data_IF_484125489177
#
_entry.id   IF_484125489177
#
_cell.length_a   1.000
_cell.length_b   1.000
_cell.length_c   1.000
_cell.angle_alpha   90.00
_cell.angle_beta   90.00
_cell.angle_gamma   90.00
#
_symmetry.space_group_name_H-M   'P 1'
#
loop_
_entity.id
_entity.type
_entity.pdbx_description
1 polymer ?
#
# COMPACT_ATOMS: atom_id res chain seq x y z
N UNK A 1 -22.55 -7.33 -62.68
CA UNK A 1 -21.42 -8.18 -61.72
C UNK A 1 -20.31 -7.85 -61.86
N UNK A 2 -20.07 -6.55 -60.56
CA UNK A 2 -19.52 -6.13 -59.95
C UNK A 2 -19.31 -6.36 -58.57
N UNK A 3 -16.96 -7.10 -58.26
CA UNK A 3 -16.96 -7.46 -57.08
C UNK A 3 -17.12 -6.05 -56.11
N UNK A 4 -17.67 -6.40 -55.10
CA UNK A 4 -17.54 -5.83 -53.85
C UNK A 4 -16.72 -6.36 -52.48
N UNK A 5 -15.20 -7.03 -52.77
CA UNK A 5 -14.57 -7.48 -52.05
C UNK A 5 -13.47 -6.92 -51.83
N UNK A 6 -12.64 -5.56 -51.69
CA UNK A 6 -11.45 -5.26 -50.85
C UNK A 6 -11.85 -4.30 -49.06
N UNK A 7 -12.89 -4.29 -48.77
CA UNK A 7 -13.24 -3.42 -48.26
C UNK A 7 -12.84 -3.48 -46.61
N UNK A 8 -13.30 -5.07 -46.40
CA UNK A 8 -13.19 -5.55 -45.00
C UNK A 8 -12.01 -6.42 -44.90
N UNK A 9 -10.93 -6.89 -46.07
CA UNK A 9 -9.57 -7.34 -45.35
C UNK A 9 -8.71 -6.04 -45.10
N UNK A 10 -8.66 -4.85 -45.43
CA UNK A 10 -8.36 -3.31 -44.82
C UNK A 10 -8.11 -2.95 -43.54
N UNK A 11 -10.06 -2.99 -42.93
CA UNK A 11 -10.27 -2.91 -41.58
C UNK A 11 -9.65 -3.92 -40.78
N UNK A 12 -9.22 -5.09 -40.83
CA UNK A 12 -9.10 -6.08 -40.00
C UNK A 12 -7.49 -6.22 -39.85
N UNK A 13 -6.79 -5.66 -41.15
CA UNK A 13 -4.90 -5.32 -40.77
C UNK A 13 -4.55 -3.95 -39.96
N UNK A 14 -5.73 -2.86 -40.28
CA UNK A 14 -5.18 -1.67 -39.69
C UNK A 14 -5.47 -1.88 -37.93
N UNK A 15 -6.62 -2.95 -37.43
CA UNK A 15 -6.59 -3.02 -35.90
C UNK A 15 -5.41 -3.80 -35.34
N UNK A 16 -4.97 -4.75 -36.20
CA UNK A 16 -3.97 -5.21 -35.60
C UNK A 16 -2.27 -4.30 -35.26
N UNK A 17 -2.24 -2.93 -35.65
CA UNK A 17 -1.59 -2.19 -35.07
C UNK A 17 -1.44 -1.23 -33.84
N UNK A 18 -2.72 -1.61 -33.61
CA UNK A 18 -2.29 -0.58 -32.04
C UNK A 18 -1.95 -1.76 -31.00
N UNK A 19 -1.14 -3.31 -31.03
CA UNK A 19 -0.67 -3.54 -30.02
C UNK A 19 0.07 -2.39 -29.03
N UNK A 20 -0.70 -1.74 -28.38
CA UNK A 20 0.15 -1.21 -27.37
C UNK A 20 0.81 -1.63 -26.70
N UNK A 21 2.35 -1.86 -27.38
CA UNK A 21 3.29 -2.72 -26.25
C UNK A 21 3.32 -1.60 -24.85
N UNK A 22 2.62 -2.34 -24.43
CA UNK A 22 2.60 -1.71 -22.54
C UNK A 22 4.01 -2.88 -22.37
N UNK A 23 5.02 -2.49 -22.48
CA UNK A 23 6.07 -3.02 -22.30
C UNK A 23 6.37 -2.12 -20.78
N UNK A 24 5.22 -2.83 -19.84
CA UNK A 24 5.69 -3.16 -18.22
C UNK A 24 7.23 -3.58 -18.34
N UNK A 25 7.99 -2.52 -18.69
CA UNK A 25 9.34 -3.30 -18.07
C UNK A 25 9.27 -3.47 -16.46
N UNK A 26 9.17 -4.82 -16.17
CA UNK A 26 9.08 -5.64 -14.72
C UNK A 26 10.36 -4.64 -14.22
N UNK A 27 9.70 -3.78 -12.77
CA UNK A 27 10.96 -3.08 -12.22
C UNK A 27 11.31 -4.19 -11.39
N UNK A 28 12.52 -4.30 -11.58
CA UNK A 28 13.24 -5.22 -10.61
C UNK A 28 13.05 -4.75 -9.13
N UNK A 29 11.70 -4.67 -8.46
CA UNK A 29 11.23 -4.82 -7.14
C UNK A 29 12.45 -5.24 -5.91
N UNK A 30 13.26 -6.52 -6.11
CA UNK A 30 14.24 -6.61 -5.85
C UNK A 30 15.70 -5.60 -5.34
N UNK A 31 15.53 -5.11 -6.69
CA UNK A 31 16.76 -3.34 -6.44
C UNK A 31 16.32 -2.01 -6.42
N UNK A 32 14.72 -2.21 -6.66
CA UNK A 32 14.64 -0.84 -6.40
C UNK A 32 13.08 -0.45 -6.11
N UNK A 33 12.08 0.11 -5.28
CA UNK A 33 10.91 0.45 -4.75
C UNK A 33 10.34 1.52 -5.43
N UNK A 34 9.31 1.39 -6.22
CA UNK A 34 8.46 2.29 -7.01
C UNK A 34 7.57 2.49 -7.09
N UNK A 35 6.78 3.60 -6.42
CA UNK A 35 5.35 3.94 -6.14
C UNK A 35 4.73 4.79 -6.90
N UNK A 36 4.03 5.00 -7.16
CA UNK A 36 3.06 6.26 -7.61
C UNK A 36 2.12 6.62 -6.43
N UNK A 37 1.95 7.14 -6.27
CA UNK A 37 1.35 8.42 -5.13
C UNK A 37 1.03 9.36 -5.39
N UNK A 38 -0.22 9.67 -4.76
CA UNK A 38 -1.01 10.97 -5.06
C UNK A 38 -1.47 11.48 -3.59
N UNK A 39 -1.75 12.91 -3.28
CA UNK A 39 -2.27 13.45 -2.70
C UNK A 39 -3.50 14.97 -3.26
N UNK A 40 -4.44 14.98 -2.15
CA UNK A 40 -5.64 15.67 -2.46
C UNK A 40 -4.96 17.54 -2.58
N UNK A 41 -5.09 18.07 -3.33
CA UNK A 41 -4.74 19.72 -3.76
C UNK A 41 -5.69 20.48 -2.57
N UNK A 42 -6.66 20.15 -1.93
CA UNK A 42 -7.30 20.77 -0.77
C UNK A 42 -7.66 19.56 0.45
N UNK A 43 -7.52 20.42 1.69
CA UNK A 43 -8.13 19.57 2.29
C UNK A 43 -9.68 19.52 2.29
N UNK A 44 -10.20 18.90 3.24
CA UNK A 44 -11.90 18.57 2.94
C UNK A 44 -12.58 19.79 3.94
N UNK A 45 -13.45 20.41 2.85
CA UNK A 45 -14.25 21.28 3.68
C UNK A 45 -14.78 20.55 5.29
N UNK A 46 -13.94 21.75 5.96
CA UNK A 46 -14.56 21.46 7.14
C UNK A 46 -13.80 20.75 8.58
N UNK A 47 -12.82 20.65 7.43
CA UNK A 47 -11.48 19.93 8.53
C UNK A 47 -10.30 20.88 8.53
N UNK A 48 -9.98 21.25 10.11
CA UNK A 48 -8.66 22.08 10.56
C UNK A 48 -7.48 21.44 10.24
N UNK A 49 -6.30 22.26 9.75
CA UNK A 49 -5.42 21.18 9.54
C UNK A 49 -4.90 20.23 10.85
N UNK A 50 -4.39 19.03 10.78
CA UNK A 50 -3.81 18.64 11.38
C UNK A 50 -2.15 19.01 11.57
N UNK A 51 -2.63 18.87 12.79
CA UNK A 51 -1.30 19.82 13.96
C UNK A 51 -0.19 18.72 13.47
N UNK A 52 1.00 19.88 12.67
CA UNK A 52 2.10 18.97 12.23
C UNK A 52 2.32 19.13 10.68
N UNK A 53 1.25 19.03 9.81
CA UNK A 53 0.83 19.97 8.57
C UNK A 53 1.68 20.93 8.07
N UNK A 54 1.57 22.19 9.19
CA UNK A 54 2.01 23.13 8.99
C UNK A 54 3.21 23.66 9.19
N UNK A 55 3.81 22.97 9.70
CA UNK A 55 5.32 23.09 9.71
C UNK A 55 6.66 23.11 8.63
N UNK A 56 5.92 22.79 7.60
CA UNK A 56 7.20 23.40 6.05
C UNK A 56 6.78 24.52 5.76
N UNK A 57 7.96 25.21 5.41
CA UNK A 57 8.24 26.76 5.02
C UNK A 57 7.69 26.75 4.07
N UNK A 58 6.15 26.22 3.83
CA UNK A 58 5.90 26.26 2.21
C UNK A 58 4.68 27.25 2.49
N UNK A 59 4.42 27.87 3.68
CA UNK A 59 2.91 28.47 4.46
C UNK A 59 2.11 28.95 3.73
N UNK A 60 2.58 29.70 2.14
CA UNK A 60 1.94 30.79 1.05
C UNK A 60 1.92 29.47 -0.26
N UNK A 61 1.96 28.21 -0.24
CA UNK A 61 2.42 27.56 -1.36
C UNK A 61 0.47 26.95 -1.63
N UNK A 62 -0.09 26.85 -2.78
CA UNK A 62 -1.47 26.37 -2.97
C UNK A 62 -1.13 24.42 -2.86
N UNK A 63 0.46 24.58 -2.86
CA UNK A 63 0.78 23.10 -3.22
C UNK A 63 1.58 22.56 -1.92
N UNK A 64 1.09 22.84 -0.69
CA UNK A 64 1.90 22.43 0.85
C UNK A 64 1.29 22.03 1.38
N UNK A 65 0.00 21.97 1.64
CA UNK A 65 -0.66 20.29 1.82
C UNK A 65 -0.69 19.23 0.87
N UNK A 66 -0.69 19.02 -0.52
CA UNK A 66 -0.63 17.66 -0.98
C UNK A 66 1.14 17.45 -0.74
N UNK A 67 2.15 18.14 -0.91
CA UNK A 67 3.80 17.96 -0.60
C UNK A 67 3.91 17.19 0.72
N UNK A 68 3.15 17.82 1.75
CA UNK A 68 3.14 17.77 3.50
C UNK A 68 2.74 16.04 3.31
N UNK A 69 1.22 15.54 2.79
CA UNK A 69 0.95 14.62 2.63
C UNK A 69 2.00 13.78 2.23
N UNK A 70 1.89 14.03 0.69
CA UNK A 70 3.15 13.06 0.15
C UNK A 70 4.31 12.67 0.70
N UNK A 71 5.18 13.47 2.12
CA UNK A 71 6.56 13.40 2.69
C UNK A 71 6.15 12.37 3.51
N UNK A 72 4.47 12.12 4.03
CA UNK A 72 4.00 11.48 4.96
C UNK A 72 4.10 9.91 4.51
N UNK A 73 3.22 10.23 3.64
CA UNK A 73 3.32 8.49 2.98
C UNK A 73 4.00 8.00 2.17
N UNK A 74 4.73 9.07 1.88
CA UNK A 74 6.25 8.14 0.59
C UNK A 74 7.09 7.07 1.83
N UNK A 75 7.48 8.18 3.39
CA UNK A 75 8.42 6.95 3.90
C UNK A 75 7.46 6.14 4.73
N UNK A 76 6.30 5.87 4.96
CA UNK A 76 5.62 4.94 5.14
C UNK A 76 5.41 3.93 4.77
N UNK A 77 5.04 4.28 3.26
CA UNK A 77 5.38 3.37 2.28
C UNK A 77 6.48 2.05 2.21
N UNK A 78 7.79 2.95 1.81
CA UNK A 78 9.18 3.12 1.79
C UNK A 78 9.60 1.91 2.93
N UNK A 79 9.12 2.56 4.01
CA UNK A 79 9.90 1.27 5.84
C UNK A 79 8.74 -0.06 5.21
N UNK A 80 8.05 0.11 4.83
CA UNK A 80 6.72 -1.09 5.20
C UNK A 80 7.17 -2.18 3.72
N UNK A 81 7.99 -1.51 2.47
CA UNK A 81 8.33 -2.30 1.39
C UNK A 81 9.87 -2.41 1.98
N UNK A 82 10.89 -1.97 2.75
CA UNK A 82 11.98 -2.08 3.13
C UNK A 82 11.91 -3.10 4.76
N UNK A 83 11.64 -2.57 5.23
CA UNK A 83 11.77 -3.53 6.82
C UNK A 83 10.28 -4.32 6.84
N UNK A 84 9.24 -3.54 6.69
CA UNK A 84 7.72 -4.59 6.83
C UNK A 84 7.49 -4.20 8.38
N UNK A 85 6.24 -5.11 8.78
CA UNK A 85 5.55 -4.35 9.90
C UNK A 85 5.64 -5.27 10.84
N UNK A 86 5.70 -5.45 12.53
CA UNK A 86 4.87 -6.90 13.37
C UNK A 86 3.33 -6.33 13.11
N UNK A 87 2.57 -7.22 13.66
CA UNK A 87 1.64 -7.14 13.64
C UNK A 87 1.30 -7.97 14.32
N UNK A 88 0.22 -7.31 15.63
CA UNK A 88 -0.38 -8.25 16.71
C UNK A 88 -2.14 -7.98 16.29
N UNK A 89 -2.73 -9.12 16.20
CA UNK A 89 -4.10 -9.00 15.66
C UNK A 89 -4.73 -10.48 16.82
N UNK A 90 -5.37 -9.93 17.33
CA UNK A 90 -6.76 -10.22 18.14
C UNK A 90 -8.18 -10.61 17.48
N UNK A 91 -8.52 -11.89 16.71
CA UNK A 91 -9.90 -11.61 16.27
C UNK A 91 -11.30 -11.28 17.04
N UNK A 92 -12.31 -10.31 16.56
CA UNK A 92 -13.43 -10.34 17.31
C UNK A 92 -14.18 -11.70 17.51
N UNK A 93 -14.55 -12.34 18.86
CA UNK A 93 -15.16 -12.94 19.44
C UNK A 93 -16.36 -12.82 20.58
N UNK A 94 -17.40 -12.43 19.89
CA UNK A 94 -18.86 -12.72 20.63
C UNK A 94 -19.23 -13.82 21.79
N UNK A 95 -18.84 -14.90 21.42
CA UNK A 95 -19.23 -15.85 22.69
C UNK A 95 -18.38 -15.65 23.57
N UNK A 96 -17.16 -15.40 23.54
CA UNK A 96 -16.16 -14.77 24.88
C UNK A 96 -16.29 -13.78 25.24
N UNK A 97 -16.68 -12.36 24.19
CA UNK A 97 -16.81 -11.14 25.29
C UNK A 97 -15.54 -10.60 24.69
N UNK A 98 -14.80 -10.75 24.08
CA UNK A 98 -13.38 -10.69 23.18
C UNK A 98 -13.75 -9.29 21.73
N UNK A 99 -13.31 -8.33 22.07
CA UNK A 99 -13.20 -7.46 21.16
C UNK A 99 -12.03 -7.42 20.36
N UNK A 100 -12.11 -6.68 18.84
CA UNK A 100 -11.04 -6.74 17.97
C UNK A 100 -10.05 -6.09 18.45
N UNK A 101 -8.71 -6.36 18.09
CA UNK A 101 -7.78 -5.58 18.04
C UNK A 101 -6.76 -6.02 17.20
N UNK A 102 -5.71 -4.48 16.56
CA UNK A 102 -4.64 -4.83 15.63
C UNK A 102 -3.92 -3.69 16.16
N UNK A 103 -2.75 -4.50 16.39
CA UNK A 103 -1.73 -3.16 16.62
C UNK A 103 -0.27 -3.63 15.72
N UNK A 104 -0.05 -2.55 15.05
CA UNK A 104 0.81 -2.50 14.06
C UNK A 104 1.97 -1.52 14.10
N UNK A 105 3.51 -2.27 14.24
CA UNK A 105 4.83 -1.52 14.36
C UNK A 105 5.78 -1.63 13.34
N UNK A 106 6.80 -0.44 12.67
CA UNK A 106 7.58 -0.94 12.06
C UNK A 106 8.65 -2.30 13.03
N UNK A 107 9.06 -2.29 11.93
CA UNK A 107 9.98 -3.63 12.56
C UNK A 107 11.50 -2.91 12.40
N UNK A 108 11.22 -2.09 11.50
CA UNK A 108 12.94 -0.84 11.95
C UNK A 108 12.24 0.56 11.42
N UNK A 109 12.64 1.45 11.71
CA UNK A 109 12.72 3.15 11.76
C UNK A 109 13.44 3.24 9.61
N UNK A 110 13.18 3.82 9.49
CA UNK A 110 14.64 4.50 8.68
C UNK A 110 15.04 5.66 9.07
N UNK A 111 16.37 5.26 9.11
CA UNK A 111 17.30 5.85 9.30
C UNK A 111 17.43 7.17 8.82
N UNK A 112 17.73 8.63 8.87
CA UNK A 112 18.14 9.80 8.39
C UNK A 112 18.35 9.77 7.03
N UNK A 113 19.87 8.98 6.72
CA UNK A 113 20.35 8.90 5.51
C UNK A 113 19.44 8.12 4.00
N UNK A 114 18.25 7.24 4.69
CA UNK A 114 17.73 6.49 3.95
C UNK A 114 16.02 7.36 3.70
N UNK A 115 15.51 8.26 4.38
CA UNK A 115 14.89 9.32 4.66
C UNK A 115 14.97 10.00 3.52
N UNK A 116 16.79 10.33 3.30
CA UNK A 116 17.02 11.80 2.60
C UNK A 116 17.43 10.83 1.01
N UNK A 117 17.10 9.83 0.92
CA UNK A 117 17.66 8.73 0.08
C UNK A 117 16.65 8.77 -1.02
N UNK A 118 15.28 8.66 -0.40
CA UNK A 118 13.55 8.83 -1.23
C UNK A 118 13.58 9.77 -2.22
N UNK A 119 13.72 9.59 -3.69
CA UNK A 119 13.45 10.11 -4.42
C UNK A 119 11.82 10.70 -5.01
N UNK A 120 11.42 12.05 -4.99
CA UNK A 120 9.95 12.12 -5.53
C UNK A 120 10.51 12.95 -7.00
N UNK A 121 9.71 12.20 -7.50
CA UNK A 121 9.68 12.42 -9.82
C UNK A 121 8.51 12.27 -10.08
N UNK A 122 8.98 13.44 -11.04
CA UNK A 122 7.53 13.89 -12.08
C UNK A 122 6.26 14.47 -11.18
N UNK A 123 6.33 15.16 -10.61
CA UNK A 123 4.87 15.52 -9.42
C UNK A 123 4.14 16.32 -10.82
N UNK A 124 2.76 16.05 -10.90
CA UNK A 124 2.31 16.81 -11.72
C UNK A 124 0.61 16.77 -11.19
N UNK A 125 0.05 17.58 -11.25
CA UNK A 125 -1.31 18.00 -10.98
C UNK A 125 -1.97 17.41 -11.94
N UNK A 126 -3.12 16.93 -11.93
CA UNK A 126 -3.97 15.84 -12.49
C UNK A 126 -5.76 15.93 -11.58
N UNK A 127 -6.58 16.44 -12.35
CA UNK A 127 -7.80 16.42 -11.45
C UNK A 127 -7.51 17.66 -10.61
N UNK A 128 -7.99 17.07 -9.11
CA UNK A 128 -7.91 17.57 -7.89
C UNK A 128 -6.89 16.71 -7.09
N UNK A 129 -5.55 16.30 -7.33
CA UNK A 129 -4.64 15.61 -6.92
C UNK A 129 -3.16 15.78 -7.59
N UNK A 130 -2.16 16.01 -6.68
CA UNK A 130 -1.23 15.64 -7.08
C UNK A 130 -0.47 14.44 -6.78
N UNK A 131 0.10 14.17 -7.83
CA UNK A 131 0.47 12.51 -8.63
C UNK A 131 2.60 13.00 -8.42
N UNK A 132 3.01 11.73 -7.74
CA UNK A 132 3.86 11.94 -7.75
C UNK A 132 4.96 10.78 -7.92
N UNK A 133 5.95 10.31 -8.42
CA UNK A 133 6.56 9.01 -8.62
C UNK A 133 7.67 8.89 -7.39
N UNK A 134 7.14 8.06 -6.59
CA UNK A 134 8.23 8.25 -5.39
C UNK A 134 9.52 6.48 -5.71
N UNK A 135 10.54 6.91 -5.50
CA UNK A 135 11.62 5.89 -6.00
C UNK A 135 12.80 5.60 -4.81
N UNK A 136 13.32 4.69 -4.32
CA UNK A 136 14.15 4.79 -3.52
C UNK A 136 15.28 3.24 -3.88
N UNK A 137 16.05 3.41 -3.85
CA UNK A 137 17.13 2.35 -4.22
C UNK A 137 17.71 1.27 -2.82
N UNK A 138 17.32 0.45 -3.16
CA UNK A 138 17.91 -1.02 -2.10
C UNK A 138 19.35 -1.05 -2.09
N UNK A 139 19.77 -1.13 -0.80
CA UNK A 139 21.37 -1.46 -0.74
C UNK A 139 21.62 -3.06 -1.08
N UNK A 140 22.50 -3.28 -0.79
CA UNK A 140 22.77 -5.00 -1.09
C UNK A 140 22.31 -6.09 -0.32
N UNK A 141 22.12 -5.41 1.41
CA UNK A 141 21.81 -6.00 2.70
C UNK A 141 19.75 -5.86 2.50
N UNK A 142 19.78 -4.67 2.06
CA UNK A 142 17.92 -4.88 1.43
C UNK A 142 17.49 -5.74 0.83
N UNK A 143 18.37 -5.76 -0.68
CA UNK A 143 17.82 -6.53 -1.60
C UNK A 143 18.20 -8.06 -1.04
N UNK A 144 19.20 -8.77 -0.32
CA UNK A 144 19.18 -9.67 0.37
C UNK A 144 17.91 -9.89 1.31
N UNK A 145 17.63 -9.20 2.39
CA UNK A 145 16.30 -9.27 2.95
C UNK A 145 15.18 -9.28 2.21
N UNK A 146 14.96 -8.48 1.61
CA UNK A 146 14.24 -8.95 0.67
C UNK A 146 13.69 -10.13 -0.21
N UNK A 147 15.05 -10.56 -0.81
CA UNK A 147 15.03 -12.01 -1.00
C UNK A 147 14.69 -13.15 0.25
N UNK A 148 15.02 -12.46 1.24
CA UNK A 148 14.73 -13.53 2.30
C UNK A 148 13.29 -14.01 2.71
N UNK A 149 12.49 -12.73 2.02
CA UNK A 149 11.10 -13.00 2.48
C UNK A 149 10.26 -13.78 0.87
N UNK A 150 10.91 -14.08 0.22
CA UNK A 150 10.46 -14.41 -0.96
C UNK A 150 10.27 -16.46 -0.84
N UNK A 151 10.83 -16.31 0.69
CA UNK A 151 10.51 -17.91 0.63
C UNK A 151 9.10 -18.80 0.71
N UNK A 152 9.15 -19.89 0.23
CA UNK A 152 7.91 -20.59 0.55
C UNK A 152 7.26 -20.61 1.72
N UNK A 153 7.71 -20.59 2.84
CA UNK A 153 7.60 -20.51 4.10
C UNK A 153 6.27 -18.87 4.36
N UNK A 154 6.59 -18.23 3.32
CA UNK A 154 6.21 -16.37 3.70
C UNK A 154 4.83 -16.73 2.49
N UNK A 155 3.65 -17.04 2.86
CA UNK A 155 3.11 -16.70 1.66
C UNK A 155 2.69 -14.93 1.23
N UNK A 156 2.47 -15.20 0.27
CA UNK A 156 1.96 -13.96 -0.36
C UNK A 156 0.57 -13.76 -0.08
N UNK A 157 0.28 -12.92 0.52
CA UNK A 157 -1.52 -12.28 0.69
C UNK A 157 -1.89 -10.72 0.59
N UNK A 158 -2.76 -10.73 -0.10
CA UNK A 158 -3.89 -9.31 -0.24
C UNK A 158 -4.83 -9.36 0.45
N UNK A 159 -4.95 -7.79 0.86
CA UNK A 159 -5.95 -7.13 1.65
C UNK A 159 -6.20 -5.79 1.11
N UNK A 160 -7.45 -5.71 1.52
CA UNK A 160 -8.12 -4.25 0.68
C UNK A 160 -8.83 -3.95 2.75
N UNK A 161 -8.61 -2.28 2.81
CA UNK A 161 -8.85 -1.72 3.68
C UNK A 161 -9.50 0.07 3.33
N UNK A 162 -10.18 0.43 4.86
CA UNK A 162 -10.75 1.63 4.45
C UNK A 162 -10.34 2.57 5.34
N UNK A 163 -10.23 3.72 5.15
CA UNK A 163 -9.94 4.64 6.08
C UNK A 163 -10.83 5.85 5.71
N UNK A 164 -11.08 6.84 6.49
CA UNK A 164 -12.02 8.18 6.31
C UNK A 164 -10.49 9.24 5.59
N UNK A 165 -11.64 9.76 4.63
CA UNK A 165 -10.26 10.81 3.68
C UNK A 165 -10.12 12.07 4.36
N UNK A 166 -11.02 12.17 5.50
CA UNK A 166 -10.93 13.24 6.64
C UNK A 166 -9.71 13.76 7.30
N UNK A 167 -8.99 12.38 7.72
CA UNK A 167 -8.07 12.21 8.47
C UNK A 167 -6.68 11.91 7.48
N UNK A 168 -6.85 12.18 6.17
CA UNK A 168 -5.53 12.61 5.58
C UNK A 168 -4.78 11.58 5.55
N UNK A 169 -3.70 11.77 6.01
CA UNK A 169 -2.52 10.74 6.19
C UNK A 169 -2.69 9.01 7.36
N UNK A 170 -3.43 10.04 8.44
CA UNK A 170 -4.25 9.18 9.37
C UNK A 170 -5.11 7.79 8.59
N UNK A 171 -6.11 8.16 7.84
CA UNK A 171 -6.97 7.79 7.15
C UNK A 171 -6.20 6.90 6.32
N UNK A 172 -5.26 7.02 5.69
CA UNK A 172 -4.43 5.99 4.54
C UNK A 172 -3.68 5.26 5.54
N UNK A 173 -3.02 5.18 6.62
CA UNK A 173 -2.47 3.89 7.89
C UNK A 173 -3.84 3.32 7.76
N UNK A 174 -4.87 4.06 8.71
CA UNK A 174 -5.98 3.18 9.14
C UNK A 174 -6.48 2.22 7.61
N UNK A 175 -6.66 3.06 6.66
CA UNK A 175 -7.08 2.06 5.59
C UNK A 175 -6.17 0.57 5.16
N UNK A 176 -4.65 0.84 6.00
CA UNK A 176 -3.37 0.14 5.51
C UNK A 176 -3.76 -1.19 6.54
N UNK A 177 -3.76 -0.96 7.48
CA UNK A 177 -4.51 -1.37 8.75
C UNK A 177 -5.72 -2.47 8.62
N UNK A 178 -6.51 -2.11 8.44
CA UNK A 178 -7.86 -2.61 7.61
C UNK A 178 -7.49 -3.44 6.81
N UNK A 179 -6.43 -3.33 6.09
CA UNK A 179 -6.16 -4.15 4.58
C UNK A 179 -5.20 -5.35 5.03
N UNK A 180 -4.39 -5.25 6.34
CA UNK A 180 -3.61 -6.26 6.95
C UNK A 180 -4.42 -6.70 7.66
N UNK A 181 -5.57 -6.61 8.20
CA UNK A 181 -6.42 -7.20 9.57
C UNK A 181 -7.14 -8.02 8.25
N UNK A 182 -7.73 -7.72 7.31
CA UNK A 182 -8.85 -8.15 6.30
C UNK A 182 -7.60 -9.47 5.94
N UNK A 183 -6.51 -9.38 5.41
CA UNK A 183 -6.10 -10.27 4.94
C UNK A 183 -5.27 -11.49 5.62
N UNK A 184 -5.19 -11.06 6.81
CA UNK A 184 -4.80 -12.05 8.13
C UNK A 184 -5.81 -12.91 8.65
N UNK A 185 -7.10 -11.99 8.73
CA UNK A 185 -8.37 -12.87 9.06
C UNK A 185 -8.94 -14.23 7.82
N UNK A 186 -8.68 -13.39 7.40
CA UNK A 186 -9.27 -14.66 5.36
C UNK A 186 -8.54 -15.54 5.57
N UNK A 187 -6.95 -15.55 5.90
CA UNK A 187 -5.65 -16.25 5.25
C UNK A 187 -6.40 -17.20 6.52
N UNK A 188 -6.02 -17.28 7.61
CA UNK A 188 -6.44 -17.88 9.02
C UNK A 188 -7.62 -18.38 9.26
N UNK A 189 -8.38 -18.18 8.24
CA UNK A 189 -10.13 -18.73 8.84
C UNK A 189 -10.05 -19.43 7.79
N UNK A 190 -9.24 -19.85 6.63
CA UNK A 190 -9.30 -21.45 5.97
C UNK A 190 -8.26 -21.82 6.60
N UNK A 191 -7.22 -22.01 7.78
CA UNK A 191 -6.00 -22.59 7.69
C UNK A 191 -6.57 -23.11 9.19
N UNK A 192 -7.34 -22.18 10.42
CA UNK A 192 -8.31 -22.90 11.85
C UNK A 192 -9.45 -22.69 11.64
N UNK A 193 -9.66 -24.17 12.36
CA UNK A 193 -11.36 -24.75 12.58
C UNK A 193 -11.75 -24.19 13.70
N UNK A 194 -10.78 -23.27 14.63
CA UNK A 194 -11.44 -22.70 15.86
C UNK A 194 -10.66 -21.10 15.54
N UNK A 195 -11.20 -20.17 16.17
CA UNK A 195 -10.79 -18.81 16.08
C UNK A 195 -9.23 -18.65 17.38
N UNK A 196 -8.48 -18.31 16.90
CA UNK A 196 -7.21 -17.92 17.74
C UNK A 196 -7.78 -16.72 18.84
N UNK A 197 -7.09 -16.94 19.79
CA UNK A 197 -7.06 -16.02 20.86
C UNK A 197 -6.01 -14.58 20.43
N UNK A 198 -4.83 -15.17 19.82
CA UNK A 198 -3.57 -13.96 19.13
C UNK A 198 -2.87 -14.51 18.28
N UNK A 199 -3.04 -13.63 17.19
CA UNK A 199 -2.21 -13.70 15.86
C UNK A 199 -1.05 -13.10 15.98
N UNK A 200 0.38 -13.28 16.05
CA UNK A 200 1.28 -12.53 16.51
C UNK A 200 2.16 -13.25 14.18
N UNK A 201 2.35 -12.15 13.89
CA UNK A 201 2.91 -12.15 12.81
C UNK A 201 3.81 -10.93 12.32
N UNK A 202 4.82 -11.06 11.19
CA UNK A 202 5.74 -10.00 10.66
C UNK A 202 5.34 -10.22 9.17
N UNK A 203 5.36 -9.00 8.59
CA UNK A 203 4.94 -8.54 7.06
C UNK A 203 5.54 -8.18 6.61
N UNK A 204 5.52 -7.77 4.92
CA UNK A 204 6.70 -6.98 3.72
C UNK A 204 5.60 -6.52 2.97
N UNK A 205 5.61 -5.82 2.72
CA UNK A 205 4.83 -5.18 1.57
C UNK A 205 5.76 -4.94 0.29
N UNK A 206 5.04 -6.65 -0.83
CA UNK A 206 6.13 -6.71 -1.69
C UNK A 206 5.59 -6.36 -2.99
N UNK A 207 4.92 -5.48 -3.22
CA UNK A 207 4.36 -4.63 -4.56
C UNK A 207 3.22 -3.19 -3.98
N UNK A 208 3.62 -2.36 -4.88
CA UNK A 208 3.60 -0.95 -5.37
C UNK A 208 1.65 -0.80 -4.30
N UNK A 209 2.08 -0.30 -3.17
CA UNK A 209 0.21 -0.26 -2.34
C UNK A 209 -0.19 0.57 -3.76
N UNK A 210 -1.86 0.27 -3.94
CA UNK A 210 -3.03 1.12 -4.70
C UNK A 210 -3.84 1.58 -3.59
N UNK A 211 -3.67 2.70 -3.60
CA UNK A 211 -4.59 4.31 -2.97
C UNK A 211 -5.35 4.54 -4.13
N UNK A 212 -6.74 4.57 -3.47
CA UNK A 212 -7.88 4.97 -3.94
C UNK A 212 -8.84 5.69 -3.58
N UNK A 213 -10.03 6.30 -3.77
CA UNK A 213 -10.79 6.39 -3.41
C UNK A 213 -12.69 6.01 -3.37
N UNK A 214 -12.77 5.38 -2.88
CA UNK A 214 -14.23 4.40 -2.51
C UNK A 214 -15.05 5.12 -1.59
N UNK A 215 -16.37 5.35 -2.33
CA UNK A 215 -17.65 5.88 -1.27
C UNK A 215 -17.04 7.03 -0.56
N UNK A 216 -16.11 8.02 -0.80
CA UNK A 216 -15.78 8.93 -0.02
C UNK A 216 -14.85 8.12 1.17
N UNK A 217 -14.44 7.23 0.69
CA UNK A 217 -13.07 6.72 2.32
C UNK A 217 -12.07 6.27 1.06
N UNK A 218 -10.52 6.66 1.38
CA UNK A 218 -9.50 6.04 1.23
C UNK A 218 -9.58 4.56 1.20
N UNK A 219 -9.38 3.93 -0.12
CA UNK A 219 -9.45 2.25 -0.57
C UNK A 219 -7.74 2.06 -0.61
N UNK A 220 -7.43 1.55 0.31
CA UNK A 220 -5.80 0.75 0.05
C UNK A 220 -5.98 -0.76 -0.60
N UNK A 221 -4.88 -0.77 -1.31
CA UNK A 221 -4.50 -2.46 -1.67
C UNK A 221 -3.47 -3.08 -1.15
N UNK A 222 -3.26 -3.78 -0.09
CA UNK A 222 -1.87 -4.18 -0.11
C UNK A 222 -1.62 -5.70 -1.01
N UNK A 223 -0.34 -6.19 -1.53
CA UNK A 223 0.23 -7.52 -1.32
C UNK A 223 1.30 -7.63 -0.23
N UNK A 224 1.55 -8.18 -0.17
CA UNK A 224 2.67 -8.72 1.12
C UNK A 224 2.99 -10.09 1.74
N UNK A 225 4.27 -10.39 2.05
CA UNK A 225 4.56 -11.63 2.34
C UNK A 225 3.77 -11.39 3.96
N UNK A 226 3.76 -12.69 4.40
CA UNK A 226 3.59 -12.78 5.93
C UNK A 226 4.56 -14.03 6.71
N UNK A 227 5.04 -13.74 7.46
CA UNK A 227 5.89 -14.71 8.25
C UNK A 227 4.96 -14.90 9.83
N UNK A 228 4.10 -15.70 9.98
CA UNK A 228 3.27 -16.27 11.29
C UNK A 228 4.66 -16.48 12.31
N UNK A 229 4.79 -15.72 13.47
CA UNK A 229 5.44 -15.95 14.50
C UNK A 229 5.37 -16.76 15.51
N UNK A 230 3.75 -16.78 16.21
CA UNK A 230 2.64 -17.13 16.83
C UNK A 230 1.34 -16.83 16.77
N UNK A 231 0.84 -18.07 17.01
CA UNK A 231 -0.99 -18.50 17.16
C UNK A 231 -1.08 -18.74 18.72
N UNK A 232 -1.77 -18.26 19.31
CA UNK A 232 -2.28 -18.55 20.71
C UNK A 232 -3.77 -18.78 20.52
N UNK A 233 -4.09 -19.81 21.25
CA UNK A 233 -5.14 -20.10 21.19
C UNK A 233 -6.03 -20.26 22.62
N UNK A 234 -7.30 -20.67 22.44
CA UNK A 234 -7.92 -20.68 24.13
C UNK A 234 -7.82 -21.67 24.51
N UNK A 235 -7.20 -21.93 25.97
CA UNK A 235 -7.62 -23.34 26.60
C UNK A 235 -8.58 -23.97 26.28
N UNK A 236 -8.41 -25.46 26.37
CA UNK A 236 -9.71 -25.66 26.75
C UNK A 236 -9.83 -26.06 28.59
N UNK A 237 -11.50 -25.92 28.95
CA UNK A 237 -11.73 -26.14 29.77
C UNK A 237 -12.07 -27.47 29.94
#
# INVERSE_FOLDING_TARGET
MERRLPLIIAFVFFMSLFRVNCFAQGVNQEQKIQLLLWAEKEAFPGFEWVEGEKNLNLEDSEYSLPVSRLRKTAPFFVQGMLYGWKVEYTPYDSARGVQEYLDIEPLQELTSGELNSIQYKNAAFKDDRLYCRVEFERSESQQNLYKSWQSVKNPKIRGTGYGRLEDGFEGIEQACGEAVKNAIREYWRQQLKNKPKVIESRILICSSPVVGVDAGRYRVMLDFFMETDRILNYEKF
#
